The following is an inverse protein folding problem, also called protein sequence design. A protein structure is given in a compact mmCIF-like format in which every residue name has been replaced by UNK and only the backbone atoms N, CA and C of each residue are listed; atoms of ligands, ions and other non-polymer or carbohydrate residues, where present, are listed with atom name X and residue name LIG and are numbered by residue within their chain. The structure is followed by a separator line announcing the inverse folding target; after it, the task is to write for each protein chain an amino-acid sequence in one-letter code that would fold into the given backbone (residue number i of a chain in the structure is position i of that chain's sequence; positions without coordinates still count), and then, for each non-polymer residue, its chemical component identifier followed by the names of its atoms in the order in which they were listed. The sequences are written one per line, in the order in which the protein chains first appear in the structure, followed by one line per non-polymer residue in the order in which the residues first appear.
data_IF_268420972529
#
_entry.id   IF_268420972529
#
_cell.length_a   1.000
_cell.length_b   1.000
_cell.length_c   1.000
_cell.angle_alpha   90.00
_cell.angle_beta   90.00
_cell.angle_gamma   90.00
#
_symmetry.space_group_name_H-M   'P 1'
#
loop_
_entity.id
_entity.type
_entity.pdbx_description
1 polymer ?
#
# COMPACT_ATOMS: atom_id res chain seq x y z
N UNK A 1 3.62 29.59 12.71
CA UNK A 1 3.67 27.90 12.14
C UNK A 1 2.34 28.20 11.42
N UNK A 2 2.29 27.58 10.16
CA UNK A 2 0.95 27.69 9.25
C UNK A 2 0.81 26.72 9.16
N UNK A 3 -0.55 26.51 10.07
CA UNK A 3 -2.06 25.41 9.79
C UNK A 3 -2.50 25.19 8.26
N UNK A 4 -2.92 24.23 8.23
CA UNK A 4 -4.05 23.18 7.35
C UNK A 4 -3.91 24.35 5.73
N UNK A 5 -3.21 24.03 4.90
CA UNK A 5 -3.39 23.66 3.27
C UNK A 5 -4.10 22.06 2.94
N UNK A 6 -5.69 22.30 2.95
CA UNK A 6 -6.01 20.77 2.28
C UNK A 6 -6.52 21.44 0.98
N UNK A 7 -6.06 20.44 0.29
CA UNK A 7 -6.51 20.32 -1.13
C UNK A 7 -8.71 19.80 -1.10
N UNK A 8 -8.76 20.71 -1.88
CA UNK A 8 -10.43 21.28 -1.82
C UNK A 8 -11.03 20.11 -3.10
N UNK A 9 -10.19 19.12 -3.79
CA UNK A 9 -10.56 18.41 -4.97
C UNK A 9 -10.53 17.40 -4.22
N UNK A 10 -10.86 16.72 -2.47
CA UNK A 10 -10.43 15.51 -2.37
C UNK A 10 -9.27 14.94 -2.66
N UNK A 11 -9.58 14.27 -1.54
CA UNK A 11 -8.12 13.28 -1.52
C UNK A 11 -7.92 11.69 -2.36
N UNK A 12 -6.68 11.71 -3.16
CA UNK A 12 -5.39 12.20 -2.82
C UNK A 12 -4.89 13.61 -3.40
N UNK A 13 -5.79 14.27 -3.72
CA UNK A 13 -5.44 15.99 -4.55
C UNK A 13 -5.02 15.41 -5.74
N UNK A 14 -3.56 16.17 -5.80
CA UNK A 14 -3.37 16.12 -7.75
C UNK A 14 -2.98 14.58 -7.63
N UNK A 15 -2.99 13.33 -6.97
CA UNK A 15 -2.52 11.97 -7.38
C UNK A 15 -3.91 11.14 -7.33
N UNK A 16 -5.18 11.96 -7.19
CA UNK A 16 -6.40 11.47 -8.10
C UNK A 16 -6.83 10.90 -9.46
N UNK A 17 -5.88 11.29 -10.12
CA UNK A 17 -6.34 10.86 -11.79
C UNK A 17 -5.03 9.99 -11.42
N UNK A 18 -3.92 9.86 -10.66
CA UNK A 18 -2.59 8.92 -11.31
C UNK A 18 -3.15 7.82 -10.64
N UNK A 19 -4.33 7.20 -9.37
CA UNK A 19 -4.24 6.46 -8.96
C UNK A 19 -5.98 6.03 -8.84
N UNK A 20 -6.80 7.04 -9.59
CA UNK A 20 -8.44 6.79 -10.41
C UNK A 20 -8.86 5.97 -8.90
N UNK A 21 -8.77 7.06 -8.17
CA UNK A 21 -9.51 6.95 -6.11
C UNK A 21 -9.73 8.05 -5.90
N UNK A 22 -10.98 8.01 -5.23
CA UNK A 22 -10.84 9.19 -4.50
C UNK A 22 -11.35 8.97 -2.71
N UNK A 23 -10.49 9.14 -1.97
CA UNK A 23 -10.47 8.88 -0.24
C UNK A 23 -11.28 9.70 -0.03
N UNK A 24 -12.31 9.43 0.65
CA UNK A 24 -14.01 10.06 1.10
C UNK A 24 -14.03 10.35 2.68
N UNK A 25 -13.33 9.16 3.68
CA UNK A 25 -13.19 9.13 4.33
C UNK A 25 -11.99 8.34 5.44
N UNK A 26 -11.60 8.57 6.48
CA UNK A 26 -10.39 7.94 7.16
C UNK A 26 -11.14 7.01 8.29
N UNK A 27 -11.53 6.25 9.01
CA UNK A 27 -11.82 5.41 9.74
C UNK A 27 -10.71 5.40 11.10
N UNK A 28 -10.35 5.65 11.88
CA UNK A 28 -9.42 5.36 12.97
C UNK A 28 -9.65 4.39 13.49
N UNK A 29 -8.91 3.24 14.53
CA UNK A 29 -9.16 2.07 14.43
C UNK A 29 -8.40 2.38 16.08
N UNK A 30 -9.45 1.58 17.24
CA UNK A 30 -8.47 1.85 18.68
C UNK A 30 -7.75 0.77 18.84
N UNK A 31 -6.32 0.71 19.65
CA UNK A 31 -5.38 0.00 19.06
C UNK A 31 -6.06 -1.46 19.30
N UNK A 32 -6.93 -1.92 20.05
CA UNK A 32 -7.35 -3.45 20.53
C UNK A 32 -8.19 -3.56 19.22
N UNK A 33 -8.74 -2.72 18.30
CA UNK A 33 -9.61 -3.27 16.98
C UNK A 33 -8.61 -3.39 15.87
N UNK A 34 -9.22 -3.89 15.01
CA UNK A 34 -8.35 -4.65 13.58
C UNK A 34 -9.11 -4.70 12.98
N UNK A 35 -9.33 -4.71 11.50
CA UNK A 35 -10.74 -5.63 10.04
C UNK A 35 -9.39 -6.13 9.37
N UNK A 36 -9.63 -6.86 8.40
CA UNK A 36 -8.86 -7.60 7.70
C UNK A 36 -9.31 -7.13 6.13
N UNK A 37 -8.56 -7.52 5.60
CA UNK A 37 -8.61 -7.26 4.29
C UNK A 37 -7.94 -8.88 3.42
N UNK A 38 -9.25 -9.02 2.32
CA UNK A 38 -8.69 -10.26 1.65
C UNK A 38 -8.61 -9.70 0.15
N UNK A 39 -7.76 -10.74 -0.49
CA UNK A 39 -7.36 -10.48 -2.48
C UNK A 39 -8.63 -11.30 -2.71
N UNK A 40 -9.10 -10.66 -3.48
CA UNK A 40 -10.30 -10.92 -4.80
C UNK A 40 -9.73 -12.01 -5.67
N UNK A 41 -10.39 -12.90 -5.84
CA UNK A 41 -10.37 -13.69 -7.41
C UNK A 41 -9.85 -12.72 -8.46
N UNK A 42 -9.29 -13.75 -9.64
CA UNK A 42 -9.03 -13.21 -10.65
C UNK A 42 -7.97 -12.32 -11.16
N UNK A 43 -7.30 -12.13 -9.86
CA UNK A 43 -6.10 -11.15 -9.72
C UNK A 43 -5.03 -11.49 -9.57
N UNK A 44 -3.60 -10.37 -10.43
CA UNK A 44 -2.30 -11.46 -10.47
C UNK A 44 -2.12 -11.83 -8.90
N UNK A 45 -2.67 -11.37 -7.47
CA UNK A 45 -2.01 -11.66 -6.79
C UNK A 45 -2.84 -12.93 -6.04
N UNK A 46 -2.08 -13.46 -5.26
CA UNK A 46 -3.31 -14.87 -4.11
C UNK A 46 -4.79 -14.75 -4.05
N UNK A 47 -5.64 -15.31 -4.40
CA UNK A 47 -6.67 -14.97 -4.12
C UNK A 47 -7.20 -15.52 -3.02
N UNK A 48 -7.92 -14.96 -2.18
CA UNK A 48 -8.39 -15.36 -0.29
C UNK A 48 -7.03 -15.13 0.19
N UNK A 49 -5.89 -15.04 0.19
CA UNK A 49 -5.21 -14.68 1.12
C UNK A 49 -5.98 -12.91 1.84
N UNK A 50 -5.41 -13.52 3.18
CA UNK A 50 -6.26 -12.33 4.35
C UNK A 50 -5.15 -11.54 5.33
N UNK A 51 -5.01 -10.05 5.05
CA UNK A 51 -4.44 -9.25 5.69
C UNK A 51 -4.85 -8.35 6.86
N UNK A 52 -4.21 -8.60 8.13
CA UNK A 52 -4.39 -7.38 9.23
C UNK A 52 -4.99 -5.84 8.69
N UNK A 53 -5.62 -5.30 8.88
CA UNK A 53 -5.39 -4.06 9.00
C UNK A 53 -5.72 -3.24 10.08
N UNK A 54 -4.92 -2.31 10.69
CA UNK A 54 -5.04 -1.55 12.22
C UNK A 54 -4.64 -0.26 11.99
N UNK A 55 -5.11 0.83 12.74
CA UNK A 55 -5.00 2.33 13.26
C UNK A 55 -5.57 2.89 12.35
N UNK A 56 -5.63 2.52 11.05
CA UNK A 56 -6.81 3.48 9.91
C UNK A 56 -6.95 2.81 8.71
N UNK A 57 -8.34 2.63 8.72
CA UNK A 57 -8.63 1.93 7.15
C UNK A 57 -9.44 3.26 6.35
N UNK A 58 -8.78 3.62 5.09
CA UNK A 58 -8.91 4.84 3.99
C UNK A 58 -10.31 4.58 3.22
N UNK A 59 -11.55 4.69 3.53
CA UNK A 59 -12.68 4.53 3.03
C UNK A 59 -12.73 5.27 1.42
N UNK A 60 -12.19 4.52 0.67
CA UNK A 60 -11.94 4.86 -1.38
C UNK A 60 -13.20 4.18 -2.08
N UNK A 61 -13.95 5.42 -2.97
CA UNK A 61 -14.42 5.10 -3.83
C UNK A 61 -13.20 4.79 -5.50
N UNK A 62 -13.79 4.20 -6.13
CA UNK A 62 -12.92 3.70 -7.53
C UNK A 62 -13.55 5.16 -8.65
N UNK A 63 -12.58 5.48 -9.38
CA UNK A 63 -12.85 5.81 -10.47
C UNK A 63 -12.24 6.04 -11.86
N UNK A 64 -11.63 4.70 -11.56
CA UNK A 64 -11.60 3.85 -12.78
C UNK A 64 -10.23 2.99 -12.45
N UNK A 65 -9.72 2.63 -11.07
CA UNK A 65 -8.94 1.82 -10.91
C UNK A 65 -9.66 0.35 -10.49
N UNK A 66 -9.05 -0.63 -10.30
CA UNK A 66 -9.90 -1.79 -10.13
C UNK A 66 -9.09 -2.52 -8.97
N UNK A 67 -10.35 -2.60 -8.28
CA UNK A 67 -9.86 -3.24 -6.85
C UNK A 67 -8.96 -4.44 -6.92
N UNK A 68 -8.58 -5.18 -6.29
CA UNK A 68 -7.09 -6.18 -5.91
C UNK A 68 -7.76 -6.76 -4.88
N UNK A 69 -8.11 -5.67 -3.87
CA UNK A 69 -8.67 -6.28 -2.41
C UNK A 69 -9.88 -5.50 -1.33
N UNK A 70 -10.69 -6.59 -0.98
CA UNK A 70 -11.50 -5.59 0.02
C UNK A 70 -11.62 -5.73 1.43
N UNK A 71 -11.75 -4.58 2.30
CA UNK A 71 -12.28 -5.13 3.67
C UNK A 71 -12.95 -6.18 3.60
N UNK A 72 -13.02 -6.95 4.71
CA UNK A 72 -13.77 -7.97 5.19
C UNK A 72 -15.14 -7.65 5.82
N UNK A 73 -14.75 -6.74 7.04
CA UNK A 73 -16.12 -6.61 8.21
C UNK A 73 -15.95 -5.03 8.39
N UNK A 74 -16.85 -4.78 9.09
CA UNK A 74 -17.57 -3.58 9.87
C UNK A 74 -18.33 -2.83 9.04
N UNK A 75 -18.91 -1.12 8.75
CA UNK A 75 -19.90 -0.99 8.07
C UNK A 75 -19.57 -0.69 6.34
N UNK A 76 -17.88 -1.10 6.37
CA UNK A 76 -17.39 -0.52 5.03
C UNK A 76 -17.04 -2.07 4.33
N UNK A 77 -17.57 -3.26 4.91
CA UNK A 77 -17.21 -4.47 4.24
C UNK A 77 -17.23 -4.36 3.20
N UNK A 78 -16.41 -5.01 1.90
CA UNK A 78 -16.50 -4.58 0.49
C UNK A 78 -15.99 -3.88 0.05
N UNK A 79 -15.73 -2.63 0.37
CA UNK A 79 -15.06 -1.43 -0.06
C UNK A 79 -13.76 -2.01 -0.54
N UNK A 80 -13.09 -1.35 -1.16
CA UNK A 80 -11.46 -1.31 -1.63
C UNK A 80 -10.98 -0.89 -0.68
N UNK A 81 -10.02 -1.84 -0.54
CA UNK A 81 -8.71 -1.95 0.66
C UNK A 81 -7.01 -1.22 -0.19
N UNK A 82 -7.39 -2.52 -1.36
CA UNK A 82 -5.67 -2.40 -2.60
C UNK A 82 -6.34 -2.59 -3.81
N UNK A 83 -6.21 -1.43 -4.85
CA UNK A 83 -6.40 -0.98 -6.00
C UNK A 83 -4.91 -0.71 -6.48
N UNK A 84 -5.20 -1.03 -8.21
CA UNK A 84 -4.62 -0.78 -8.94
C UNK A 84 -5.39 0.33 -10.05
N UNK A 85 -4.62 1.08 -10.69
CA UNK A 85 -4.79 1.81 -11.63
C UNK A 85 -3.58 1.62 -13.22
N UNK A 86 -4.19 1.83 -14.10
CA UNK A 86 -3.56 1.53 -15.55
C UNK A 86 -3.13 2.97 -16.11
N UNK A 87 -2.10 4.06 -15.88
CA UNK A 87 -1.75 5.49 -16.21
C UNK A 87 -0.51 4.83 -17.09
N UNK A 88 -0.70 6.11 -18.00
CA UNK A 88 0.29 5.70 -19.27
C UNK A 88 0.58 4.37 -20.06
N UNK A 89 1.94 3.80 -19.41
CA UNK A 89 2.47 2.94 -19.56
C UNK A 89 2.72 2.38 -18.45
N UNK A 90 2.62 2.66 -17.43
CA UNK A 90 3.09 1.77 -15.98
C UNK A 90 1.26 1.32 -15.08
N UNK A 91 1.36 1.21 -13.95
CA UNK A 91 0.60 0.45 -12.67
C UNK A 91 1.12 1.65 -11.56
N UNK A 92 -0.45 2.15 -10.78
CA UNK A 92 -0.11 3.15 -10.15
C UNK A 92 -1.17 2.04 -8.29
N UNK A 93 -0.28 1.74 -7.78
CA UNK A 93 -0.81 0.92 -6.93
C UNK A 93 -1.32 2.11 -5.49
N UNK A 94 -2.38 1.75 -5.13
CA UNK A 94 -3.09 2.35 -3.46
C UNK A 94 -3.44 1.50 -2.57
N UNK A 95 -2.59 0.95 -1.21
CA UNK A 95 -3.44 0.41 -0.07
C UNK A 95 -3.86 1.37 0.95
N UNK A 96 -4.78 0.97 1.11
CA UNK A 96 -5.58 1.67 2.36
C UNK A 96 -5.80 1.28 3.59
N UNK A 97 -4.46 0.37 3.52
CA UNK A 97 -4.24 -0.24 5.20
C UNK A 97 -2.67 0.25 5.38
N UNK A 98 -2.71 0.59 6.69
CA UNK A 98 -1.10 1.19 7.47
C UNK A 98 -0.30 -0.28 7.35
N UNK A 99 1.04 0.32 7.16
CA UNK A 99 2.31 -0.84 7.71
C UNK A 99 2.63 -0.27 9.27
N UNK A 100 3.98 -1.01 9.57
CA UNK A 100 3.66 -0.37 11.11
C UNK A 100 3.67 0.96 11.03
N UNK A 101 3.36 1.51 12.31
CA UNK A 101 3.06 3.39 12.57
C UNK A 101 4.55 3.74 11.75
N UNK A 102 4.50 4.74 11.07
CA UNK A 102 5.67 5.50 10.39
C UNK A 102 6.74 4.95 9.54
N UNK A 103 5.80 3.88 8.69
CA UNK A 103 6.16 3.08 7.86
C UNK A 103 5.03 3.69 6.50
N UNK A 104 5.94 4.02 5.29
CA UNK A 104 5.40 3.31 3.99
C UNK A 104 5.96 3.10 3.17
N UNK A 105 5.51 2.11 2.46
CA UNK A 105 5.55 1.64 0.98
C UNK A 105 5.09 2.29 -0.42
N UNK A 106 5.60 2.47 -0.81
CA UNK A 106 5.75 2.94 -2.89
C UNK A 106 6.01 1.65 -3.47
N UNK A 107 5.18 1.69 -4.39
CA UNK A 107 5.52 0.89 -6.13
C UNK A 107 5.78 1.54 -6.88
N UNK A 108 7.11 1.42 -7.78
CA UNK A 108 6.79 1.87 -9.60
C UNK A 108 7.31 0.19 -10.10
N UNK A 109 6.43 0.96 -11.34
CA UNK A 109 6.41 -0.53 -11.69
C UNK A 109 6.99 -0.18 -13.73
N UNK A 110 7.75 -1.18 -14.06
CA UNK A 110 7.83 -0.63 -15.59
C UNK A 110 7.73 -2.08 -16.36
N UNK A 111 7.94 -2.25 -17.15
CA UNK A 111 7.77 -3.60 -18.36
C UNK A 111 8.61 -4.82 -17.98
N UNK A 112 9.77 -4.90 -16.94
CA UNK A 112 10.96 -5.89 -17.06
C UNK A 112 10.78 -5.94 -14.97
N UNK A 113 10.51 -5.12 -14.26
CA UNK A 113 10.72 -4.87 -12.78
C UNK A 113 9.84 -4.16 -12.47
N UNK A 114 9.46 -4.65 -10.64
CA UNK A 114 8.48 -3.98 -10.08
C UNK A 114 9.90 -3.14 -8.96
N UNK A 115 10.00 -2.00 -8.56
CA UNK A 115 10.74 -1.17 -7.51
C UNK A 115 9.81 -0.94 -6.51
N UNK A 116 10.24 -1.61 -5.60
CA UNK A 116 9.48 -1.53 -3.85
C UNK A 116 10.59 -0.51 -3.38
N UNK A 117 9.69 0.88 -2.48
CA UNK A 117 10.32 1.76 -2.00
C UNK A 117 9.98 1.37 -0.13
N UNK A 118 10.47 1.31 0.24
CA UNK A 118 10.00 1.17 2.20
C UNK A 118 10.99 1.94 3.01
N UNK A 119 9.82 2.79 3.30
CA UNK A 119 10.55 4.21 4.03
C UNK A 119 10.19 4.56 5.57
N UNK A 120 10.96 4.74 6.39
CA UNK A 120 10.67 4.57 7.95
C UNK A 120 10.58 6.44 8.20
N UNK A 121 9.32 6.78 8.87
CA UNK A 121 9.65 8.28 9.06
C UNK A 121 9.50 8.68 10.46
N UNK A 122 9.82 7.10 11.43
CA UNK A 122 9.61 7.35 12.93
C UNK A 122 11.28 7.55 13.26
N UNK A 123 11.12 7.96 14.66
CA UNK A 123 12.41 8.23 15.39
C UNK A 123 12.96 6.99 16.13
N UNK A 124 12.71 5.69 15.56
CA UNK A 124 12.49 4.20 16.20
C UNK A 124 13.00 3.10 14.68
N UNK A 125 13.64 2.08 14.82
CA UNK A 125 13.77 1.20 14.28
C UNK A 125 12.49 0.15 14.10
N UNK A 126 11.89 0.24 12.96
CA UNK A 126 10.83 -0.73 12.98
C UNK A 126 10.91 -1.73 11.81
N UNK A 127 10.48 -3.20 12.45
CA UNK A 127 10.26 -4.57 11.53
C UNK A 127 9.36 -4.52 10.91
N UNK A 128 9.44 -4.59 9.54
CA UNK A 128 8.60 -5.32 8.44
C UNK A 128 8.81 -7.22 8.25
N UNK A 129 7.12 -6.90 7.92
CA UNK A 129 7.40 -8.92 7.87
C UNK A 129 7.10 -8.69 6.30
N UNK A 130 8.17 -9.63 5.63
CA UNK A 130 8.54 -9.79 3.95
C UNK A 130 7.49 -11.36 3.56
N UNK A 131 6.37 -10.84 2.93
CA UNK A 131 5.76 -12.23 2.42
C UNK A 131 6.29 -12.41 1.44
N UNK A 132 7.35 -12.19 0.72
CA UNK A 132 7.83 -12.57 -0.29
C UNK A 132 9.85 -12.56 -0.28
N UNK A 133 10.40 -12.72 -1.22
CA UNK A 133 11.94 -12.66 -1.20
C UNK A 133 12.01 -11.85 -2.40
N UNK A 134 12.64 -10.74 -1.39
CA UNK A 134 13.12 -9.08 -2.08
C UNK A 134 14.80 -9.06 -2.12
N UNK A 135 14.83 -8.90 -3.19
CA UNK A 135 16.61 -8.15 -3.93
C UNK A 135 16.99 -6.96 -3.36
N UNK A 136 17.26 -6.62 -2.35
CA UNK A 136 17.55 -4.62 -2.64
C UNK A 136 18.54 -4.39 -3.60
N UNK A 137 18.52 -3.37 -3.87
CA UNK A 137 18.55 -2.85 -5.54
C UNK A 137 20.51 -2.29 -4.76
N UNK A 138 20.49 -1.69 -4.21
CA UNK A 138 21.98 -1.20 -3.85
C UNK A 138 22.73 -2.26 -3.73
N UNK A 139 22.71 -3.20 -2.90
CA UNK A 139 23.36 -4.30 -2.65
C UNK A 139 23.80 -5.52 -3.30
N UNK A 140 22.44 -6.36 -3.51
CA UNK A 140 22.15 -7.58 -4.17
C UNK A 140 21.40 -8.35 -3.48
N UNK A 141 21.61 -8.01 -2.21
CA UNK A 141 21.04 -8.70 -1.19
C UNK A 141 19.84 -9.15 -1.46
N UNK A 142 19.34 -10.89 -1.17
CA UNK A 142 18.28 -11.33 -1.06
C UNK A 142 18.26 -11.43 0.13
N UNK A 143 16.66 -10.72 0.47
CA UNK A 143 15.91 -10.87 2.22
C UNK A 143 14.78 -11.78 1.99
N UNK A 144 14.61 -12.22 3.59
CA UNK A 144 13.49 -13.20 3.11
C UNK A 144 12.89 -12.55 4.94
N UNK A 145 11.81 -13.53 5.03
CA UNK A 145 10.79 -13.59 6.13
C UNK A 145 10.45 -11.93 6.88
N UNK A 146 11.27 -10.86 7.07
CA UNK A 146 11.57 -9.85 7.22
C UNK A 146 12.41 -8.71 7.24
N UNK A 147 12.26 -7.34 7.31
CA UNK A 147 13.76 -6.42 7.55
C UNK A 147 13.18 -5.58 8.63
N UNK A 148 14.71 -5.21 9.00
CA UNK A 148 14.51 -3.52 10.03
C UNK A 148 14.77 -2.81 9.32
N UNK A 149 13.83 -1.37 9.42
CA UNK A 149 14.39 -0.35 8.64
C UNK A 149 14.93 0.53 9.80
N UNK A 150 16.28 0.94 10.17
CA UNK A 150 16.28 1.63 11.35
C UNK A 150 15.90 2.87 10.81
N UNK A 151 15.24 3.90 12.69
CA UNK A 151 15.22 5.37 12.37
C UNK A 151 15.98 6.23 11.15
N UNK A 152 14.33 6.62 10.30
CA UNK A 152 14.55 7.34 9.29
C UNK A 152 15.76 6.83 8.12
N UNK A 153 15.51 5.32 7.75
CA UNK A 153 15.86 4.12 6.91
C UNK A 153 14.77 4.08 5.84
N UNK A 154 15.62 4.16 4.49
CA UNK A 154 14.36 3.87 3.24
C UNK A 154 15.65 2.60 2.17
N UNK A 155 14.77 1.78 1.98
CA UNK A 155 15.06 0.93 1.65
C UNK A 155 14.62 0.37 0.35
N UNK A 156 15.60 0.59 -0.83
CA UNK A 156 14.55 0.05 -2.28
C UNK A 156 15.11 -1.37 -2.52
N UNK A 157 13.71 -2.16 -3.17
CA UNK A 157 13.86 -3.29 -3.69
C UNK A 157 13.41 -3.28 -5.21
N UNK A 158 13.96 -4.55 -5.79
CA UNK A 158 14.10 -4.72 -7.09
C UNK A 158 13.36 -6.07 -7.28
N UNK A 159 12.56 -6.20 -8.22
CA UNK A 159 11.93 -7.76 -8.25
C UNK A 159 11.26 -7.74 -9.66
N UNK A 160 11.54 -8.88 -10.50
CA UNK A 160 11.45 -9.14 -11.81
C UNK A 160 10.24 -9.66 -12.06
N UNK A 161 9.08 -8.53 -12.90
CA UNK A 161 8.18 -8.93 -13.31
C UNK A 161 7.76 -10.48 -13.78
N UNK A 162 6.83 -11.25 -13.35
CA UNK A 162 7.04 -12.68 -13.29
C UNK A 162 5.74 -12.37 -15.00
N UNK A 163 5.84 -12.83 -16.18
CA UNK A 163 5.39 -12.78 -17.34
C UNK A 163 3.92 -13.80 -16.74
N UNK A 164 3.22 -13.26 -16.89
CA UNK A 164 1.38 -14.18 -16.81
C UNK A 164 0.82 -13.64 -18.45
#
# INVERSE_FOLDING_TARGET
MRMTSVFLGGFPGPLRDLFAIWSEELDALYDQDSNQIVIKDNTELKAGQEYEAKTFCDLIQLEGAEALAEYKSDFYAGRPALTVNVYGKGKAYYIASQLPEGVTAQKRSDKDYDYIFLMNFSEDDKKIELKEELMEFINENIIKDSIILAKYEVKMFKKMNTLT
#
